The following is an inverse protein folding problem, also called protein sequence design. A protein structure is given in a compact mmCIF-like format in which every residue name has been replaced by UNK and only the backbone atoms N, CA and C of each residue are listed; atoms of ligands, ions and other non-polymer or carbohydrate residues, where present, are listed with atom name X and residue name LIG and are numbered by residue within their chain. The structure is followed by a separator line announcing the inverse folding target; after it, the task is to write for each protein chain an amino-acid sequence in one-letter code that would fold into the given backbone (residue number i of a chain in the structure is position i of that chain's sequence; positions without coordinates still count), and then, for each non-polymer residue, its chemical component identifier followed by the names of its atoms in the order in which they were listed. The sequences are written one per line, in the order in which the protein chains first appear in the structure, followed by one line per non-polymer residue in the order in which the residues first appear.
data_IF_152200655585
#
_entry.id   IF_152200655585
#
_cell.length_a   1.000
_cell.length_b   1.000
_cell.length_c   1.000
_cell.angle_alpha   90.00
_cell.angle_beta   90.00
_cell.angle_gamma   90.00
#
_symmetry.space_group_name_H-M   'P 1'
#
loop_
_entity.id
_entity.type
_entity.pdbx_description
1 polymer ?
#
# COMPACT_ATOMS: atom_id res chain seq x y z
N UNK A 1 -23.87 20.75 20.16
CA UNK A 1 -24.13 19.04 19.58
C UNK A 1 -23.01 18.92 18.19
N UNK A 2 -24.34 19.65 17.25
CA UNK A 2 -23.78 19.11 16.27
C UNK A 2 -22.34 19.27 15.50
N UNK A 3 -21.90 20.63 16.34
CA UNK A 3 -20.69 20.94 15.60
C UNK A 3 -19.84 20.21 15.84
N UNK A 4 -19.48 19.06 16.83
CA UNK A 4 -18.26 17.96 17.50
C UNK A 4 -18.81 16.83 16.76
N UNK A 5 -20.05 16.74 16.06
CA UNK A 5 -20.87 15.51 15.47
C UNK A 5 -19.98 15.55 13.76
N UNK A 6 -19.95 16.89 13.63
CA UNK A 6 -19.45 17.11 12.40
C UNK A 6 -18.10 17.03 12.21
N UNK A 7 -16.49 17.68 13.00
CA UNK A 7 -15.55 17.09 13.01
C UNK A 7 -15.68 16.35 13.71
N UNK A 8 -15.62 15.24 14.48
CA UNK A 8 -15.23 13.99 15.05
C UNK A 8 -14.74 13.26 14.25
N UNK A 9 -15.30 12.65 12.67
CA UNK A 9 -13.92 11.98 11.93
C UNK A 9 -13.25 12.69 11.51
N UNK A 10 -12.83 13.91 11.33
CA UNK A 10 -11.67 14.86 11.15
C UNK A 10 -10.93 14.77 11.92
N UNK A 11 -11.14 14.62 13.60
CA UNK A 11 -10.78 14.22 14.43
C UNK A 11 -9.94 12.74 14.93
N UNK A 12 -10.90 11.90 14.30
CA UNK A 12 -10.17 10.41 14.36
C UNK A 12 -9.30 9.98 12.94
N UNK A 13 -9.33 11.19 11.76
CA UNK A 13 -8.52 10.76 10.45
C UNK A 13 -7.21 11.38 11.61
N UNK A 14 -7.59 12.99 12.08
CA UNK A 14 -6.15 12.93 12.53
C UNK A 14 -5.15 12.35 13.49
N UNK A 15 -6.04 11.85 14.41
CA UNK A 15 -5.19 10.82 15.25
C UNK A 15 -4.64 9.44 14.64
N UNK A 16 -5.75 9.62 13.57
CA UNK A 16 -5.01 8.08 12.49
C UNK A 16 -3.42 8.17 12.00
N UNK A 17 -3.59 9.53 11.58
CA UNK A 17 -2.22 10.19 10.81
C UNK A 17 -1.12 10.35 11.91
N UNK A 18 -1.65 10.28 13.02
CA UNK A 18 -0.70 10.58 14.51
C UNK A 18 0.84 9.75 13.96
N UNK A 19 0.80 8.58 14.08
CA UNK A 19 2.25 7.55 13.81
C UNK A 19 2.75 7.88 12.26
N UNK A 20 2.16 8.51 11.21
CA UNK A 20 2.58 8.73 10.49
C UNK A 20 3.53 10.18 10.54
N UNK A 21 2.68 10.98 11.32
CA UNK A 21 3.46 12.61 11.82
C UNK A 21 4.70 12.49 12.82
N UNK A 22 4.61 11.58 13.57
CA UNK A 22 5.23 10.89 14.67
C UNK A 22 6.49 10.54 13.86
N UNK A 23 6.14 9.76 12.82
CA UNK A 23 7.41 9.00 11.96
C UNK A 23 8.72 9.94 11.19
N UNK A 24 7.18 11.21 10.24
CA UNK A 24 7.98 12.09 9.69
C UNK A 24 8.82 12.83 10.51
N UNK A 25 8.18 13.19 11.83
CA UNK A 25 9.08 14.24 12.56
C UNK A 25 10.28 13.54 13.07
N UNK A 26 10.37 12.33 13.54
CA UNK A 26 11.44 11.55 13.96
C UNK A 26 12.29 11.55 12.48
N UNK A 27 12.02 11.21 11.55
CA UNK A 27 12.62 11.39 9.88
C UNK A 27 13.64 12.76 10.21
N UNK A 28 12.80 13.57 10.18
CA UNK A 28 13.25 14.99 10.08
C UNK A 28 14.51 15.76 11.12
N UNK A 29 13.90 15.20 12.15
CA UNK A 29 14.37 15.71 13.85
C UNK A 29 16.23 14.51 13.71
N UNK A 30 15.77 13.55 13.34
CA UNK A 30 17.38 13.12 13.23
C UNK A 30 18.00 13.33 11.99
N UNK A 31 18.96 13.80 11.82
CA UNK A 31 19.24 14.24 10.30
C UNK A 31 20.82 12.91 10.46
N UNK A 32 21.11 12.42 8.71
CA UNK A 32 21.63 10.91 8.61
C UNK A 32 20.87 10.13 7.72
N UNK A 33 21.50 9.00 7.46
CA UNK A 33 20.98 8.32 6.35
C UNK A 33 19.89 7.22 6.93
N UNK A 34 19.18 7.09 6.94
CA UNK A 34 18.27 6.31 7.21
C UNK A 34 18.09 4.89 6.68
N UNK A 35 18.60 3.66 7.53
CA UNK A 35 18.70 2.82 6.86
C UNK A 35 17.47 1.72 6.39
N UNK A 36 17.90 1.27 5.16
CA UNK A 36 15.97 0.72 4.53
C UNK A 36 15.74 1.53 3.61
N UNK A 37 16.32 2.88 3.49
CA UNK A 37 15.05 3.99 3.46
C UNK A 37 15.89 5.00 2.30
N UNK A 38 17.34 5.42 3.13
CA UNK A 38 18.36 6.69 2.42
C UNK A 38 19.42 5.92 2.15
N UNK A 39 19.79 5.18 3.06
CA UNK A 39 20.93 3.90 2.43
C UNK A 39 21.36 3.52 0.98
N UNK A 40 20.11 3.40 0.42
CA UNK A 40 20.62 2.99 -0.64
C UNK A 40 19.45 4.20 -2.12
N UNK A 41 20.00 4.32 -2.75
CA UNK A 41 19.27 5.90 -3.84
C UNK A 41 18.13 5.10 -4.50
N UNK A 42 18.26 3.86 -4.68
CA UNK A 42 17.20 2.75 -5.01
C UNK A 42 16.26 2.80 -4.62
N UNK A 43 16.22 2.87 -3.36
CA UNK A 43 15.85 2.62 -1.89
C UNK A 43 14.94 3.89 -2.40
N UNK A 44 15.88 4.93 -1.69
CA UNK A 44 15.21 6.28 -1.63
C UNK A 44 14.33 6.41 -2.72
N UNK A 45 14.35 6.18 -3.84
CA UNK A 45 13.45 6.44 -5.00
C UNK A 45 12.07 5.94 -5.27
N UNK A 46 11.93 4.52 -4.50
CA UNK A 46 10.86 3.69 -4.81
C UNK A 46 9.94 3.97 -3.69
N UNK A 47 10.52 4.57 -2.20
CA UNK A 47 9.68 4.72 -1.51
C UNK A 47 9.54 6.58 -1.80
N UNK A 48 9.82 7.35 -2.19
CA UNK A 48 9.66 8.79 -2.66
C UNK A 48 8.24 8.33 -3.89
N UNK A 49 8.29 7.71 -4.51
CA UNK A 49 7.29 8.05 -5.59
C UNK A 49 6.37 7.08 -5.45
N UNK A 50 6.35 5.20 -4.30
CA UNK A 50 5.32 4.83 -3.90
C UNK A 50 3.90 5.68 -2.96
N UNK A 51 4.94 6.67 -1.79
CA UNK A 51 4.55 7.65 -0.85
C UNK A 51 3.33 8.23 -1.45
N UNK A 52 2.92 8.68 -2.50
CA UNK A 52 1.52 9.47 -2.92
C UNK A 52 0.54 8.45 -3.18
N UNK A 53 0.85 7.30 -3.57
CA UNK A 53 -0.10 5.95 -4.28
C UNK A 53 -0.77 5.64 -2.52
N UNK A 54 0.07 5.60 -1.64
CA UNK A 54 -0.24 5.12 -0.18
C UNK A 54 -0.83 6.57 0.34
N UNK A 55 -0.71 7.71 0.29
CA UNK A 55 -1.33 8.71 0.93
C UNK A 55 -3.31 8.75 0.29
N UNK A 56 -3.02 8.67 -1.35
CA UNK A 56 -4.54 8.38 -1.83
C UNK A 56 -4.96 7.21 -1.58
N UNK A 57 -4.98 6.17 -1.12
CA UNK A 57 -5.75 5.51 -0.59
C UNK A 57 -6.33 5.64 1.16
N UNK A 58 -5.20 6.16 1.54
CA UNK A 58 -5.40 6.37 3.10
C UNK A 58 -6.31 7.73 3.28
N UNK A 59 -6.16 8.63 2.30
CA UNK A 59 -7.19 9.94 2.21
C UNK A 59 -8.46 9.14 1.48
N UNK A 60 -8.29 8.51 0.65
CA UNK A 60 -9.68 7.73 0.38
C UNK A 60 -10.56 6.84 1.46
N UNK A 61 -9.86 6.21 2.27
CA UNK A 61 -10.38 5.54 3.64
C UNK A 61 -10.64 6.18 4.56
N UNK A 62 -10.00 7.67 5.07
CA UNK A 62 -10.40 8.69 5.89
C UNK A 62 -11.92 9.22 5.38
N UNK A 63 -11.64 9.33 4.02
CA UNK A 63 -12.90 9.80 3.24
C UNK A 63 -14.36 9.22 3.69
N UNK A 64 -14.06 7.72 3.53
CA UNK A 64 -15.19 7.03 3.43
C UNK A 64 -15.67 6.80 4.36
N UNK A 65 -15.00 6.43 5.89
CA UNK A 65 -14.96 6.89 7.44
C UNK A 65 -15.86 7.83 7.64
N UNK A 66 -15.63 8.73 7.41
CA UNK A 66 -15.84 10.88 7.56
C UNK A 66 -17.77 10.71 6.99
N UNK A 67 -17.60 10.41 5.49
CA UNK A 67 -18.51 10.38 4.84
C UNK A 67 -19.57 9.99 5.35
N UNK A 68 -19.71 8.33 6.26
CA UNK A 68 -20.09 7.63 6.86
C UNK A 68 -21.02 8.11 7.88
N UNK A 69 -20.22 8.90 8.60
CA UNK A 69 -19.96 9.23 10.02
C UNK A 69 -21.12 10.64 9.90
N UNK A 70 -20.88 10.95 8.75
CA UNK A 70 -21.83 12.68 8.76
C UNK A 70 -23.29 12.10 7.81
N UNK A 71 -23.80 11.01 7.49
CA UNK A 71 -24.71 10.18 6.77
C UNK A 71 -25.03 10.26 5.78
N UNK A 72 -23.67 10.48 4.96
CA UNK A 72 -23.50 10.23 3.75
C UNK A 72 -22.57 9.07 3.36
N UNK A 73 -22.99 7.93 4.27
CA UNK A 73 -22.81 6.61 3.37
C UNK A 73 -23.02 6.57 2.24
N UNK A 74 -21.64 5.59 1.63
CA UNK A 74 -21.96 5.47 -0.32
C UNK A 74 -21.24 6.03 -0.98
N UNK A 75 -20.75 7.51 -0.46
CA UNK A 75 -19.81 8.47 -1.07
C UNK A 75 -18.29 7.79 -0.85
N UNK A 76 -18.06 7.75 -2.14
CA UNK A 76 -16.47 6.81 -2.43
C UNK A 76 -15.85 7.65 -1.94
N UNK A 77 -15.28 9.77 -2.38
CA UNK A 77 -14.96 10.23 -2.58
C UNK A 77 -14.64 11.18 -1.23
N UNK A 78 -14.21 11.60 -0.96
CA UNK A 78 -13.74 12.70 0.63
C UNK A 78 -14.85 13.92 -0.01
N UNK A 79 -16.16 13.91 0.96
CA UNK A 79 -17.28 15.25 0.64
C UNK A 79 -16.04 16.72 0.77
N UNK A 80 -15.18 16.79 2.17
CA UNK A 80 -14.34 17.88 2.28
C UNK A 80 -13.87 18.00 1.36
N UNK A 81 -14.03 19.53 0.96
CA UNK A 81 -12.98 19.94 -0.57
C UNK A 81 -11.03 20.10 -0.31
N UNK A 82 -11.02 20.27 0.99
CA UNK A 82 -9.33 19.98 1.09
C UNK A 82 -9.19 18.75 1.21
N UNK A 83 -9.65 17.85 1.52
CA UNK A 83 -8.89 16.43 1.47
C UNK A 83 -9.18 15.92 0.37
N UNK A 84 -10.53 16.38 -0.19
CA UNK A 84 -10.65 15.92 -2.46
C UNK A 84 -9.30 16.19 -2.66
N UNK A 85 -8.74 17.68 -2.72
CA UNK A 85 -7.78 18.51 -3.80
C UNK A 85 -6.63 17.75 -2.79
N UNK A 86 -6.52 17.38 -1.68
CA UNK A 86 -5.03 16.96 -1.58
C UNK A 86 -4.99 15.53 -1.77
N UNK A 87 -6.09 14.32 -1.95
CA UNK A 87 -5.85 13.47 -2.74
C UNK A 87 -5.57 13.34 -4.20
N UNK A 88 -6.41 14.64 -4.86
CA UNK A 88 -6.34 15.30 -6.33
C UNK A 88 -4.88 15.31 -6.35
N UNK A 89 -4.21 15.86 -5.60
CA UNK A 89 -2.67 16.48 -6.20
C UNK A 89 -1.69 15.04 -6.02
N UNK A 90 -2.27 13.71 -5.79
CA UNK A 90 -1.13 12.78 -5.37
C UNK A 90 -0.92 12.35 -6.79
N UNK A 91 -1.58 12.39 -7.56
CA UNK A 91 -1.60 11.79 -8.62
C UNK A 91 -0.49 12.14 -9.92
N UNK A 92 -0.51 13.84 -9.94
CA UNK A 92 0.35 14.64 -10.59
C UNK A 92 2.03 14.15 -9.95
N UNK A 93 1.88 14.35 -8.49
CA UNK A 93 3.05 14.52 -7.67
C UNK A 93 3.42 13.01 -7.70
N UNK A 94 2.66 12.39 -8.32
CA UNK A 94 3.52 10.47 -8.16
C UNK A 94 4.48 10.67 -10.06
N UNK A 95 3.74 11.53 -11.16
CA UNK A 95 4.63 12.16 -12.08
C UNK A 95 5.62 12.93 -11.91
N UNK A 96 6.09 13.72 -11.43
CA UNK A 96 6.97 14.88 -10.46
C UNK A 96 7.53 13.66 -10.14
N UNK A 97 7.37 13.44 -9.18
CA UNK A 97 8.63 12.12 -8.10
C UNK A 97 8.89 11.21 -8.97
N UNK A 98 8.22 10.77 -9.99
CA UNK A 98 9.04 9.94 -10.99
C UNK A 98 9.89 10.40 -12.31
N UNK A 99 9.53 11.39 -12.46
CA UNK A 99 10.16 11.83 -13.54
C UNK A 99 11.79 12.22 -12.61
N UNK A 100 12.26 13.08 -11.47
CA UNK A 100 13.08 13.15 -10.38
C UNK A 100 13.65 11.79 -10.11
N UNK A 101 12.53 10.92 -9.56
CA UNK A 101 13.50 9.29 -9.27
C UNK A 101 14.27 8.89 -10.66
N UNK A 102 13.84 9.07 -11.79
CA UNK A 102 14.93 8.81 -12.83
C UNK A 102 16.11 9.80 -13.47
N UNK A 103 15.88 11.01 -12.79
CA UNK A 103 16.93 12.12 -12.71
C UNK A 103 17.96 11.37 -11.63
N UNK A 104 17.58 11.38 -10.39
CA UNK A 104 17.97 11.30 -8.90
C UNK A 104 19.25 10.09 -9.19
N UNK A 105 18.59 8.82 -9.88
CA UNK A 105 19.14 7.55 -10.05
C UNK A 105 20.07 7.36 -10.58
N UNK A 106 20.02 8.51 -12.08
CA UNK A 106 21.12 8.68 -13.44
C UNK A 106 22.12 9.34 -12.62
N UNK A 107 21.70 10.19 -11.71
CA UNK A 107 23.13 10.99 -11.08
C UNK A 107 23.51 10.20 -9.85
N UNK A 108 23.16 9.35 -9.23
CA UNK A 108 23.39 8.56 -8.28
C UNK A 108 24.39 7.70 -8.92
N UNK A 109 24.43 7.39 -10.23
CA UNK A 109 25.14 6.19 -11.04
C UNK A 109 24.02 4.86 -11.29
N UNK A 110 23.45 4.75 -10.68
CA UNK A 110 22.42 3.43 -11.02
C UNK A 110 21.94 3.29 -12.19
N UNK A 111 22.05 1.30 -13.17
CA UNK A 111 21.86 1.72 -14.31
C UNK A 111 20.07 2.55 -15.08
N UNK A 112 20.75 2.69 -16.02
CA UNK A 112 19.80 3.45 -16.74
C UNK A 112 17.85 2.57 -17.00
N UNK A 113 18.34 1.19 -17.47
CA UNK A 113 17.14 0.43 -17.28
C UNK A 113 15.96 0.87 -15.53
N UNK A 114 17.00 0.64 -14.47
CA UNK A 114 16.50 0.88 -12.97
C UNK A 114 15.83 1.71 -13.25
N UNK A 115 16.36 3.38 -13.45
CA UNK A 115 15.95 4.02 -13.55
C UNK A 115 14.23 4.35 -14.32
N UNK A 116 14.75 3.91 -15.59
CA UNK A 116 13.59 3.66 -16.45
C UNK A 116 12.21 2.91 -15.86
N UNK A 117 12.64 1.93 -15.10
CA UNK A 117 11.76 1.24 -14.88
C UNK A 117 11.23 1.48 -13.60
N UNK A 118 11.80 2.30 -12.48
CA UNK A 118 11.18 2.90 -11.40
C UNK A 118 10.46 4.27 -11.21
N UNK A 119 10.63 5.22 -13.22
CA UNK A 119 9.52 5.73 -13.56
C UNK A 119 8.57 5.35 -14.06
N UNK A 120 8.34 4.38 -14.58
CA UNK A 120 7.46 4.11 -15.71
C UNK A 120 6.68 3.17 -14.31
N UNK A 121 6.83 2.74 -13.50
CA UNK A 121 6.38 2.22 -12.49
C UNK A 121 5.64 3.13 -11.91
N UNK A 122 5.99 4.15 -11.59
CA UNK A 122 5.68 5.42 -11.00
C UNK A 122 4.68 6.08 -11.78
N UNK A 123 4.44 6.18 -12.92
CA UNK A 123 3.83 6.46 -14.21
C UNK A 123 2.22 5.74 -14.14
N UNK A 124 2.67 4.19 -13.92
CA UNK A 124 1.83 2.91 -13.70
C UNK A 124 0.79 3.68 -12.59
N UNK A 125 1.30 3.74 -11.62
CA UNK A 125 0.56 4.44 -10.20
C UNK A 125 -0.37 5.90 -10.39
N UNK A 126 0.18 6.44 -11.37
CA UNK A 126 0.03 8.19 -11.71
C UNK A 126 -1.79 7.67 -12.19
N UNK A 127 -1.13 6.53 -13.33
CA UNK A 127 -2.89 6.16 -14.04
C UNK A 127 -3.68 5.60 -13.18
N UNK A 128 -3.41 4.32 -12.68
CA UNK A 128 -4.44 3.90 -11.30
C UNK A 128 -5.27 5.15 -10.95
N UNK A 129 -4.40 5.84 -10.15
CA UNK A 129 -4.98 6.75 -9.22
C UNK A 129 -5.80 7.83 -9.99
N UNK A 130 -5.41 8.26 -11.21
CA UNK A 130 -6.31 8.80 -12.15
C UNK A 130 -7.55 7.67 -12.83
N UNK A 131 -7.60 6.68 -12.78
CA UNK A 131 -8.44 5.82 -13.35
C UNK A 131 -9.40 5.26 -12.15
N UNK A 132 -9.27 5.39 -10.59
CA UNK A 132 -9.64 5.40 -9.36
C UNK A 132 -10.64 6.51 -9.36
N UNK A 133 -10.52 7.65 -9.27
CA UNK A 133 -11.66 8.73 -9.85
C UNK A 133 -12.25 8.74 -10.09
N UNK A 134 -12.28 7.77 -11.30
CA UNK A 134 -13.65 8.03 -12.34
C UNK A 134 -14.92 7.56 -11.62
N UNK A 135 -16.09 8.94 -11.56
CA UNK A 135 -16.90 7.89 -11.29
C UNK A 135 -17.85 7.29 -12.21
N UNK A 136 -17.66 5.77 -11.73
CA UNK A 136 -18.29 4.96 -12.14
C UNK A 136 -19.92 5.12 -12.27
N UNK A 137 -20.19 5.75 -13.03
CA UNK A 137 -21.85 6.08 -12.97
C UNK A 137 -22.42 4.74 -14.28
N UNK A 138 -22.14 3.72 -12.67
CA UNK A 138 -21.68 2.24 -13.67
C UNK A 138 -22.30 1.54 -12.95
N UNK A 139 -23.27 1.65 -11.53
CA UNK A 139 -24.29 0.63 -11.37
C UNK A 139 -24.73 -0.77 -12.36
N UNK A 140 -24.15 -0.72 -13.95
CA UNK A 140 -24.58 -1.33 -14.83
C UNK A 140 -22.96 -2.06 -15.57
N UNK A 141 -21.46 -1.38 -15.08
CA UNK A 141 -20.53 -2.10 -15.66
C UNK A 141 -20.43 -3.29 -14.54
N UNK A 142 -20.34 -4.27 -14.30
CA UNK A 142 -20.18 -5.42 -14.16
C UNK A 142 -18.85 -5.90 -15.33
N UNK A 143 -17.64 -4.74 -14.86
CA UNK A 143 -16.42 -4.98 -15.52
C UNK A 143 -16.12 -5.34 -13.31
N UNK A 144 -15.87 -6.85 -12.95
CA UNK A 144 -15.43 -7.07 -11.97
C UNK A 144 -13.92 -6.76 -11.55
N UNK A 145 -13.03 -5.61 -11.56
CA UNK A 145 -11.76 -5.51 -11.12
C UNK A 145 -11.46 -6.60 -9.96
N UNK A 146 -12.65 -6.75 -9.48
CA UNK A 146 -12.39 -8.33 -8.58
C UNK A 146 -12.24 -9.81 -9.13
N UNK A 147 -12.85 -10.10 -10.61
CA UNK A 147 -12.43 -11.20 -11.02
C UNK A 147 -11.06 -11.14 -11.44
N UNK A 148 -10.90 -9.68 -12.20
CA UNK A 148 -9.03 -9.92 -12.45
C UNK A 148 -8.15 -9.63 -11.41
N UNK A 149 -8.43 -9.28 -10.31
CA UNK A 149 -7.66 -9.74 -9.33
C UNK A 149 -7.53 -10.66 -8.73
N UNK A 150 -8.99 -11.49 -8.43
CA UNK A 150 -9.33 -13.14 -7.88
C UNK A 150 -8.59 -14.01 -9.67
N UNK A 151 -8.58 -13.28 -10.52
CA UNK A 151 -8.08 -14.36 -11.44
C UNK A 151 -5.99 -14.17 -11.04
N UNK A 152 -5.52 -12.91 -10.96
CA UNK A 152 -4.26 -12.26 -10.95
C UNK A 152 -3.59 -13.11 -9.56
N UNK A 153 -4.43 -13.15 -8.16
CA UNK A 153 -4.66 -13.51 -7.00
C UNK A 153 -4.19 -15.51 -7.11
N UNK A 154 -5.63 -16.02 -7.57
CA UNK A 154 -5.56 -17.18 -8.14
C UNK A 154 -4.38 -17.86 -8.90
N UNK A 155 -3.89 -16.78 -9.87
CA UNK A 155 -2.89 -17.40 -10.67
C UNK A 155 -1.66 -17.52 -10.12
N UNK A 156 -1.33 -16.15 -9.09
CA UNK A 156 -0.31 -16.13 -8.23
C UNK A 156 0.13 -17.06 -7.22
N UNK A 157 -1.54 -17.57 -6.60
CA UNK A 157 -1.48 -18.29 -5.52
C UNK A 157 -1.33 -19.92 -6.41
N UNK A 158 -1.63 -20.27 -7.77
CA UNK A 158 -1.21 -21.24 -8.09
C UNK A 158 0.01 -21.57 -8.82
N UNK A 159 0.49 -20.27 -9.07
CA UNK A 159 1.82 -20.17 -9.52
C UNK A 159 2.80 -20.75 -7.67
N UNK A 160 2.57 -20.15 -7.26
CA UNK A 160 3.27 -20.58 -5.38
C UNK A 160 3.22 -22.03 -5.32
N UNK A 161 2.13 -22.69 -5.48
CA UNK A 161 2.18 -24.45 -5.48
C UNK A 161 3.25 -24.99 -6.43
N UNK A 162 3.74 -24.46 -7.51
CA UNK A 162 5.20 -25.14 -8.32
C UNK A 162 6.37 -24.55 -7.67
N UNK A 163 6.32 -23.65 -6.64
CA UNK A 163 7.51 -23.19 -6.49
C UNK A 163 7.91 -24.43 -5.25
N UNK A 164 8.60 -25.11 -5.43
CA UNK A 164 9.41 -26.22 -4.57
C UNK A 164 9.23 -26.46 -3.32
N UNK A 165 9.57 -25.34 -2.21
CA UNK A 165 9.47 -25.46 -0.86
C UNK A 165 8.15 -24.87 -0.77
N UNK A 166 7.83 -23.63 -0.94
CA UNK A 166 6.39 -23.04 -0.52
C UNK A 166 5.42 -23.91 -1.09
N UNK A 167 5.30 -24.24 -2.26
CA UNK A 167 4.49 -24.37 -2.69
C UNK A 167 4.16 -26.02 -2.27
N UNK A 168 5.42 -26.82 -1.94
CA UNK A 168 5.29 -28.00 -1.22
C UNK A 168 4.50 -27.95 0.28
N UNK A 169 4.53 -27.48 1.07
CA UNK A 169 4.62 -26.71 2.63
C UNK A 169 3.23 -26.09 2.26
N UNK A 170 2.60 -25.67 1.50
CA UNK A 170 1.20 -25.30 0.85
C UNK A 170 0.53 -26.31 0.51
N UNK A 171 0.66 -27.21 -0.10
CA UNK A 171 -0.09 -28.29 0.02
C UNK A 171 -0.25 -29.33 0.84
N UNK A 172 0.84 -29.55 1.92
CA UNK A 172 0.61 -30.40 2.54
C UNK A 172 -0.22 -29.17 4.40
N UNK A 173 -0.06 -27.84 3.94
CA UNK A 173 -0.98 -27.40 4.97
C UNK A 173 -2.59 -27.70 4.82
N UNK A 174 -2.84 -27.37 3.24
CA UNK A 174 -3.95 -27.28 2.61
C UNK A 174 -4.44 -29.10 2.68
N UNK A 175 -4.05 -29.85 3.05
CA UNK A 175 -3.95 -31.83 2.95
C UNK A 175 -4.10 -32.14 4.79
N UNK A 176 -3.19 -31.04 5.47
CA UNK A 176 -3.73 -31.48 7.00
C UNK A 176 -2.79 -30.41 7.72
N UNK A 177 -4.15 -29.63 7.82
CA UNK A 177 -4.00 -28.22 8.55
C UNK A 177 -3.09 -27.94 9.80
N UNK A 178 -3.50 -29.22 10.70
CA UNK A 178 -2.99 -29.13 12.25
C UNK A 178 -1.69 -29.49 12.14
N UNK A 179 -0.87 -29.99 10.98
CA UNK A 179 0.42 -29.99 10.89
C UNK A 179 1.39 -29.65 9.97
N UNK A 180 0.69 -28.85 8.95
CA UNK A 180 1.08 -28.25 7.62
C UNK A 180 0.81 -26.79 8.51
N UNK A 181 -0.02 -25.91 9.00
CA UNK A 181 -0.01 -24.83 9.25
C UNK A 181 1.25 -24.62 10.09
N UNK A 182 1.22 -25.16 11.09
CA UNK A 182 2.47 -25.08 12.31
C UNK A 182 3.28 -24.96 11.54
N UNK A 183 4.02 -26.01 10.83
CA UNK A 183 5.13 -26.11 9.54
C UNK A 183 5.85 -25.04 8.63
N UNK A 184 4.46 -24.68 8.04
CA UNK A 184 4.58 -23.08 7.11
C UNK A 184 5.28 -21.78 7.78
N UNK A 185 4.02 -21.26 8.93
CA UNK A 185 4.89 -20.98 10.00
C UNK A 185 5.84 -20.66 10.67
N UNK A 186 6.46 -21.90 10.81
CA UNK A 186 7.76 -21.65 11.37
C UNK A 186 8.85 -21.55 10.04
N UNK A 187 8.65 -22.28 8.91
CA UNK A 187 9.47 -21.93 8.10
C UNK A 187 9.35 -20.71 7.57
N UNK A 188 8.45 -20.27 7.36
CA UNK A 188 7.96 -18.53 7.32
C UNK A 188 9.08 -17.66 8.24
N UNK A 189 8.57 -18.38 9.56
CA UNK A 189 9.52 -17.37 10.66
C UNK A 189 10.92 -17.41 10.58
N UNK A 190 11.40 -19.01 10.70
CA UNK A 190 12.80 -18.83 9.76
C UNK A 190 13.53 -18.32 8.52
N UNK A 191 12.68 -18.61 8.06
CA UNK A 191 13.10 -17.36 6.34
C UNK A 191 12.71 -15.95 6.70
N UNK A 192 12.19 -15.77 7.53
CA UNK A 192 12.42 -14.34 8.34
C UNK A 192 13.07 -13.93 8.60
N UNK A 193 13.59 -14.46 9.63
CA UNK A 193 15.22 -14.74 10.94
C UNK A 193 16.00 -14.70 10.25
N UNK A 194 16.15 -15.25 8.89
CA UNK A 194 17.44 -15.54 7.87
C UNK A 194 17.55 -13.91 7.04
N UNK A 195 16.27 -13.82 6.95
CA UNK A 195 16.48 -12.10 6.06
C UNK A 195 16.70 -11.48 6.77
N UNK A 196 16.26 -11.00 7.96
CA UNK A 196 16.39 -9.68 9.13
C UNK A 196 18.01 -9.78 9.54
N UNK A 197 18.40 -11.34 9.78
CA UNK A 197 20.10 -11.60 9.92
C UNK A 197 21.07 -11.22 8.38
N UNK A 198 20.38 -11.23 7.29
CA UNK A 198 21.18 -10.99 6.07
C UNK A 198 21.21 -9.35 5.58
N UNK A 199 19.74 -9.02 5.95
CA UNK A 199 19.32 -7.82 5.34
C UNK A 199 18.66 -6.97 6.52
N UNK A 200 18.57 -6.93 7.77
CA UNK A 200 18.64 -6.16 8.67
C UNK A 200 16.72 -5.61 8.93
N UNK A 201 16.94 -5.70 10.19
CA UNK A 201 15.07 -5.02 10.66
C UNK A 201 14.39 -4.54 9.38
N UNK A 202 15.06 -3.66 8.27
CA UNK A 202 13.99 -2.86 7.27
C UNK A 202 13.28 -3.63 6.38
N UNK A 203 13.87 -5.61 6.60
CA UNK A 203 12.53 -6.41 5.55
C UNK A 203 11.75 -6.90 6.03
N UNK A 204 11.59 -6.22 7.59
CA UNK A 204 9.98 -6.65 8.40
C UNK A 204 9.06 -5.40 7.96
N UNK A 205 9.67 -4.09 7.20
CA UNK A 205 8.72 -3.20 6.44
C UNK A 205 7.74 -3.87 5.47
N UNK A 206 8.68 -4.48 5.00
CA UNK A 206 7.82 -4.67 3.20
C UNK A 206 6.45 -5.75 4.03
N UNK A 207 6.62 -7.13 4.37
CA UNK A 207 5.25 -7.85 4.87
C UNK A 207 4.60 -6.72 5.74
N UNK A 208 4.64 -5.69 6.56
CA UNK A 208 4.32 -5.29 7.26
C UNK A 208 3.36 -4.17 6.42
N UNK A 209 3.82 -3.57 5.18
CA UNK A 209 3.00 -2.46 4.48
C UNK A 209 2.05 -3.56 3.52
N UNK A 210 2.46 -4.33 3.32
CA UNK A 210 1.80 -5.76 2.34
C UNK A 210 0.54 -6.08 3.38
N UNK A 211 0.72 -6.51 4.72
CA UNK A 211 -0.08 -6.98 5.47
C UNK A 211 -1.34 -5.78 6.01
N UNK A 212 -1.13 -4.41 5.42
CA UNK A 212 -2.42 -3.45 5.80
C UNK A 212 -3.48 -3.75 4.58
N UNK A 213 -3.08 -3.66 3.73
CA UNK A 213 -4.05 -3.64 2.97
C UNK A 213 -5.14 -5.28 2.40
N UNK A 214 -3.79 -6.75 2.82
CA UNK A 214 -4.64 -7.22 2.92
C UNK A 214 -5.67 -7.40 4.40
N UNK A 215 -5.33 -7.27 5.51
CA UNK A 215 -5.81 -6.89 6.45
C UNK A 215 -7.50 -6.07 6.21
N UNK A 216 -7.05 -5.24 5.26
CA UNK A 216 -8.17 -4.42 5.31
C UNK A 216 -9.25 -5.14 4.25
N UNK A 217 -8.81 -5.82 3.33
CA UNK A 217 -9.57 -6.73 2.23
C UNK A 217 -10.15 -7.56 3.07
N UNK A 218 -9.61 -8.38 4.07
CA UNK A 218 -10.49 -9.18 4.95
C UNK A 218 -11.17 -8.83 5.66
N UNK A 219 -11.15 -7.50 6.35
CA UNK A 219 -12.27 -7.02 7.08
C UNK A 219 -13.31 -6.55 6.29
N UNK A 220 -13.29 -5.65 4.97
CA UNK A 220 -14.26 -5.61 4.02
C UNK A 220 -14.97 -6.77 3.73
N UNK A 221 -14.12 -8.03 3.18
CA UNK A 221 -14.83 -9.13 2.89
C UNK A 221 -15.59 -9.95 3.88
N UNK A 222 -15.12 -9.75 5.02
CA UNK A 222 -15.49 -10.35 6.21
C UNK A 222 -17.75 -8.96 7.05
N UNK A 223 -16.76 -7.99 6.91
CA UNK A 223 -18.46 -6.95 7.22
C UNK A 223 -18.71 -7.09 5.93
N UNK A 224 -18.96 -7.20 4.66
CA UNK A 224 -19.73 -7.17 3.65
C UNK A 224 -20.62 -9.10 3.59
N UNK A 225 -20.25 -10.00 4.35
CA UNK A 225 -20.77 -11.15 4.52
C UNK A 225 -21.88 -10.97 5.84
#
# INVERSE_FOLDING_TARGET
MDDLMRFLPYWIGGFMLLPFMLWAGMFLAFPGDKPGITDSPLTAALVAVSLPLALFHYIAGLGFVANSMSGQAGEVLPVWGPARWAQRAMAPLTVVLSVLAVVFLTQAGEGWLTALAVGLGGLVMAGVMVAARRPTRSAVLHVRPGEWLDSLVMALGRGLLYVPVLGGLLREAGRDPHRGVPMLLLNLALLMGVLVALFGFSVLVIPAFLALPFVFYVLLVLAAG
#
